data_IF_064504835634
#
_entry.id   IF_064504835634
#
_cell.length_a   1.000
_cell.length_b   1.000
_cell.length_c   1.000
_cell.angle_alpha   90.00
_cell.angle_beta   90.00
_cell.angle_gamma   90.00
#
_symmetry.space_group_name_H-M   'P 1'
#
loop_
_entity.id
_entity.type
_entity.pdbx_description
1 polymer ?
#
# COMPACT_ATOMS: atom_id res chain seq x y z
N UNK A 1 18.12 -15.46 7.10
CA UNK A 1 19.06 -16.69 7.30
C UNK A 1 20.40 -15.90 7.72
N UNK A 2 20.89 -17.57 8.90
CA UNK A 2 22.06 -17.01 9.39
C UNK A 2 23.18 -18.46 9.29
N UNK A 3 24.02 -18.47 8.74
CA UNK A 3 25.43 -19.70 8.30
C UNK A 3 26.77 -19.26 9.44
N UNK A 4 26.97 -19.97 9.54
CA UNK A 4 28.47 -19.77 10.39
C UNK A 4 29.56 -20.93 9.58
N UNK A 5 31.01 -20.67 8.98
CA UNK A 5 31.75 -21.58 8.29
C UNK A 5 33.07 -21.07 8.74
N UNK A 6 34.09 -22.16 8.89
CA UNK A 6 35.36 -21.62 9.16
C UNK A 6 37.07 -21.93 7.77
N UNK A 7 37.20 -20.80 7.84
CA UNK A 7 38.27 -20.86 6.75
C UNK A 7 39.35 -20.43 6.81
N UNK A 8 40.53 -20.95 6.55
CA UNK A 8 42.09 -20.28 6.89
C UNK A 8 42.32 -19.81 8.58
N UNK A 9 41.64 -20.61 9.35
CA UNK A 9 41.61 -19.76 10.98
C UNK A 9 40.56 -18.87 11.56
N UNK A 10 39.94 -18.86 10.44
CA UNK A 10 38.97 -17.45 10.90
C UNK A 10 37.07 -17.94 10.32
N UNK A 11 36.39 -17.93 11.28
CA UNK A 11 34.63 -18.08 11.46
C UNK A 11 34.22 -16.82 11.19
N UNK A 12 33.45 -17.37 9.50
CA UNK A 12 32.73 -16.62 8.75
C UNK A 12 31.29 -16.50 9.52
N UNK A 13 30.71 -15.37 9.14
CA UNK A 13 29.11 -15.68 9.57
C UNK A 13 28.32 -14.85 8.34
N UNK A 14 27.42 -15.57 8.00
CA UNK A 14 27.23 -15.32 6.76
C UNK A 14 25.14 -14.99 6.84
N UNK A 15 24.54 -13.61 6.83
CA UNK A 15 23.40 -13.06 7.09
C UNK A 15 22.85 -12.52 5.74
N UNK A 16 21.89 -13.39 5.95
CA UNK A 16 20.67 -12.61 4.70
C UNK A 16 19.56 -11.76 5.11
N UNK A 17 19.75 -10.76 4.88
CA UNK A 17 18.55 -9.21 5.17
C UNK A 17 18.32 -8.16 4.57
N UNK A 18 16.96 -8.71 3.84
CA UNK A 18 16.55 -7.42 2.89
C UNK A 18 17.20 -7.97 1.91
N UNK A 19 16.65 -9.12 1.39
CA UNK A 19 17.84 -9.49 -0.10
C UNK A 19 19.30 -8.99 -0.48
N UNK A 20 20.34 -8.56 0.83
CA UNK A 20 21.75 -8.44 0.93
C UNK A 20 22.28 -9.35 1.91
N UNK A 21 23.64 -10.01 0.77
CA UNK A 21 23.97 -10.83 1.51
C UNK A 21 25.36 -9.92 2.80
N UNK A 22 25.40 -10.68 3.52
CA UNK A 22 26.18 -9.67 4.62
C UNK A 22 27.61 -10.92 4.91
N UNK A 23 29.07 -10.92 5.32
CA UNK A 23 29.55 -11.68 6.06
C UNK A 23 30.09 -11.00 6.72
N UNK A 24 30.37 -11.50 8.04
CA UNK A 24 31.55 -10.81 8.97
C UNK A 24 32.74 -11.94 9.43
N UNK A 25 33.55 -11.13 9.80
CA UNK A 25 34.78 -11.97 10.37
C UNK A 25 35.33 -10.81 11.54
N UNK A 26 35.37 -11.31 12.56
CA UNK A 26 36.07 -10.82 13.75
C UNK A 26 35.36 -9.41 14.01
N UNK A 27 34.37 -9.58 13.85
CA UNK A 27 33.29 -8.38 13.89
C UNK A 27 33.24 -7.21 13.28
N UNK A 28 33.72 -7.54 12.13
CA UNK A 28 34.08 -6.55 10.42
C UNK A 28 32.96 -7.29 9.63
N UNK A 29 31.79 -6.83 9.16
CA UNK A 29 30.98 -6.96 8.49
C UNK A 29 30.52 -6.61 6.94
N UNK A 30 31.20 -7.17 5.84
CA UNK A 30 30.66 -6.34 4.49
C UNK A 30 29.88 -6.66 3.31
N UNK A 31 28.61 -6.21 3.08
CA UNK A 31 27.93 -6.64 1.42
C UNK A 31 28.80 -7.72 0.76
N UNK A 32 27.81 -8.61 -0.04
CA UNK A 32 28.72 -9.55 -0.68
C UNK A 32 27.62 -10.24 -1.38
N UNK A 33 27.96 -10.50 -2.91
CA UNK A 33 27.25 -11.30 -3.69
C UNK A 33 27.94 -12.42 -4.16
N UNK A 34 25.94 -13.15 -3.49
CA UNK A 34 26.88 -14.90 -4.09
C UNK A 34 26.50 -15.13 -5.64
N UNK A 35 28.01 -15.79 -6.51
CA UNK A 35 27.93 -16.36 -7.15
C UNK A 35 28.15 -17.07 -7.78
N UNK A 36 27.19 -17.57 -9.18
CA UNK A 36 28.01 -19.04 -9.78
C UNK A 36 28.92 -18.85 -10.63
N UNK A 37 30.33 -19.17 -10.33
CA UNK A 37 31.29 -19.32 -11.34
C UNK A 37 31.17 -20.60 -11.82
N UNK A 38 32.04 -20.82 -13.19
CA UNK A 38 31.89 -21.80 -14.33
C UNK A 38 32.61 -22.89 -13.61
N UNK A 39 33.71 -22.09 -13.12
CA UNK A 39 35.00 -23.31 -12.87
C UNK A 39 35.10 -23.87 -11.26
N UNK A 40 34.34 -22.87 -10.61
CA UNK A 40 34.36 -23.19 -9.22
C UNK A 40 33.03 -23.31 -8.54
N UNK A 41 32.30 -23.29 -8.47
CA UNK A 41 31.17 -23.24 -7.72
C UNK A 41 30.55 -22.41 -7.48
N UNK A 42 30.00 -22.33 -6.63
CA UNK A 42 29.56 -20.82 -5.76
C UNK A 42 30.70 -19.84 -4.98
N UNK A 43 30.59 -18.59 -5.09
CA UNK A 43 31.05 -18.01 -3.67
C UNK A 43 30.52 -16.69 -3.52
N UNK A 44 31.26 -16.21 -2.69
CA UNK A 44 30.95 -14.95 -2.48
C UNK A 44 31.90 -13.85 -3.03
N UNK A 45 31.45 -12.72 -3.95
CA UNK A 45 32.35 -11.78 -4.14
C UNK A 45 32.41 -10.58 -3.47
N UNK A 46 33.47 -10.58 -2.57
CA UNK A 46 33.55 -8.82 -1.29
C UNK A 46 33.74 -7.55 -2.61
N UNK A 47 32.85 -6.63 -2.90
CA UNK A 47 33.48 -5.66 -3.84
C UNK A 47 34.77 -4.94 -3.27
N UNK A 48 35.21 -4.40 -4.26
CA UNK A 48 36.72 -3.32 -3.76
C UNK A 48 36.30 -2.15 -3.57
N UNK A 49 35.08 -1.79 -2.86
CA UNK A 49 35.01 -0.84 -2.06
C UNK A 49 34.13 -1.38 -0.61
N UNK A 50 34.38 -2.57 -0.65
CA UNK A 50 34.02 -3.27 0.74
C UNK A 50 35.55 -2.14 1.94
N UNK A 51 34.77 -2.54 2.98
CA UNK A 51 35.52 -1.63 4.22
C UNK A 51 37.30 -2.57 4.36
N UNK A 52 38.10 -1.11 4.62
CA UNK A 52 39.16 -1.86 4.40
C UNK A 52 39.64 -2.74 6.04
N UNK A 53 38.87 -2.54 6.59
CA UNK A 53 39.00 -3.06 7.85
C UNK A 53 38.90 -4.75 7.80
N UNK A 54 38.11 -4.99 6.79
CA UNK A 54 37.86 -6.53 6.12
C UNK A 54 38.83 -7.65 5.89
N UNK A 55 39.60 -6.39 4.62
CA UNK A 55 40.59 -7.29 4.68
C UNK A 55 42.23 -7.17 5.69
N UNK A 56 41.96 -6.15 6.08
CA UNK A 56 43.25 -6.13 7.54
C UNK A 56 42.81 -7.14 8.44
N UNK A 57 41.64 -7.57 8.73
CA UNK A 57 40.78 -8.50 9.56
C UNK A 57 41.73 -9.81 9.19
N UNK A 58 41.47 -10.12 7.59
CA UNK A 58 42.22 -11.66 7.13
C UNK A 58 43.12 -11.49 7.11
N UNK A 59 44.01 -10.49 7.19
CA UNK A 59 45.71 -10.78 6.60
C UNK A 59 45.62 -9.95 5.10
N UNK A 60 45.02 -9.81 4.38
CA UNK A 60 44.99 -9.52 3.16
C UNK A 60 45.54 -8.12 2.90
N UNK A 61 46.25 -7.70 1.71
CA UNK A 61 47.18 -6.46 1.20
C UNK A 61 45.72 -6.45 -0.14
N UNK A 62 44.96 -7.27 -0.61
CA UNK A 62 44.81 -6.89 -2.32
C UNK A 62 43.34 -7.24 -2.66
N UNK A 63 42.59 -6.60 -3.46
CA UNK A 63 41.13 -7.00 -4.36
C UNK A 63 41.82 -7.77 -5.63
N UNK A 64 40.49 -8.25 -5.91
CA UNK A 64 39.08 -8.79 -5.39
C UNK A 64 39.41 -9.81 -4.70
N UNK A 65 38.65 -9.55 -3.36
CA UNK A 65 38.51 -11.27 -2.86
C UNK A 65 37.43 -12.24 -2.96
N UNK A 66 37.38 -13.54 -3.44
CA UNK A 66 36.21 -14.63 -3.47
C UNK A 66 36.52 -15.46 -2.90
N UNK A 67 35.38 -15.68 -2.30
CA UNK A 67 35.32 -16.63 -0.73
C UNK A 67 34.34 -17.78 -1.68
N UNK A 68 35.46 -19.19 -1.75
CA UNK A 68 34.43 -20.10 -2.46
C UNK A 68 33.89 -20.95 -1.06
N UNK A 69 32.49 -21.32 -0.60
CA UNK A 69 32.27 -22.33 -0.39
C UNK A 69 30.23 -22.14 -0.62
N UNK A 70 29.97 -23.43 -0.12
CA UNK A 70 28.97 -24.14 -0.55
C UNK A 70 27.30 -23.26 0.04
N UNK A 71 27.72 -22.25 1.29
CA UNK A 71 26.81 -21.35 1.30
C UNK A 71 26.53 -20.32 0.54
N UNK A 72 26.93 -20.07 -0.28
CA UNK A 72 26.86 -18.85 -1.52
C UNK A 72 25.82 -19.64 -1.80
N UNK A 73 25.54 -20.23 -2.19
CA UNK A 73 24.25 -21.26 -3.07
C UNK A 73 23.04 -21.04 -2.38
N UNK A 74 23.23 -21.80 -1.15
CA UNK A 74 22.04 -21.50 0.03
C UNK A 74 21.72 -19.63 0.44
N UNK A 75 22.51 -18.73 0.14
CA UNK A 75 22.61 -17.34 0.50
C UNK A 75 21.53 -17.24 -0.55
N UNK A 76 21.95 -17.14 -1.79
CA UNK A 76 21.36 -17.25 -3.38
C UNK A 76 19.54 -17.64 -3.15
N UNK A 77 19.64 -18.67 -3.18
CA UNK A 77 18.09 -18.87 -2.75
C UNK A 77 17.31 -18.70 -1.42
N UNK A 78 18.22 -18.14 -0.83
CA UNK A 78 17.49 -17.02 0.10
C UNK A 78 16.85 -15.86 -0.46
N UNK A 79 18.13 -15.61 -1.04
CA UNK A 79 18.31 -13.71 -1.27
C UNK A 79 16.73 -14.12 -2.56
N UNK A 80 16.80 -15.17 -3.26
CA UNK A 80 15.45 -15.19 -4.36
C UNK A 80 14.23 -15.75 -4.05
N UNK A 81 14.29 -15.98 -2.88
CA UNK A 81 13.23 -16.25 -2.10
C UNK A 81 12.18 -15.53 -1.66
N UNK A 82 13.42 -14.19 -0.67
CA UNK A 82 13.01 -12.94 -0.52
C UNK A 82 12.44 -12.18 -1.07
N UNK A 83 13.19 -11.82 -2.14
CA UNK A 83 12.53 -11.41 -3.26
C UNK A 83 11.23 -11.51 -3.72
N UNK A 84 10.78 -13.31 -3.73
CA UNK A 84 9.56 -13.37 -4.60
C UNK A 84 8.42 -13.21 -3.03
N UNK A 85 9.04 -13.27 -2.55
CA UNK A 85 7.94 -12.96 -0.99
C UNK A 85 7.54 -10.92 -1.12
N UNK A 86 8.78 -10.45 -1.26
CA UNK A 86 8.33 -9.01 -1.57
C UNK A 86 7.49 -8.35 -2.53
N UNK A 87 7.79 -9.37 -3.60
CA UNK A 87 7.20 -8.70 -4.90
C UNK A 87 5.58 -9.24 -5.22
N UNK A 88 5.45 -10.83 -4.00
CA UNK A 88 4.03 -10.87 -3.66
C UNK A 88 3.20 -9.96 -3.21
N UNK A 89 3.96 -9.54 -2.04
CA UNK A 89 3.39 -8.87 -0.90
C UNK A 89 3.47 -7.36 -1.58
N UNK A 90 3.78 -6.73 -2.05
CA UNK A 90 3.91 -5.75 -3.28
C UNK A 90 3.13 -5.83 -3.83
N UNK A 91 2.53 -6.75 -4.94
CA UNK A 91 1.42 -7.01 -6.01
C UNK A 91 -0.26 -7.18 -5.02
N UNK A 92 0.18 -7.46 -3.72
CA UNK A 92 -1.30 -7.75 -2.93
C UNK A 92 -1.53 -6.37 -1.90
N UNK A 93 -0.92 -5.62 -2.16
CA UNK A 93 -0.63 -4.40 -1.13
C UNK A 93 -1.49 -3.06 -2.36
N UNK A 94 -1.01 -3.40 -3.56
CA UNK A 94 -1.22 -2.77 -4.80
C UNK A 94 -2.46 -3.41 -5.13
N UNK A 95 -3.14 -4.26 -5.00
CA UNK A 95 -4.56 -4.73 -5.44
C UNK A 95 -5.38 -4.51 -4.30
N UNK A 96 -4.98 -4.43 -2.99
CA UNK A 96 -5.55 -3.86 -2.22
C UNK A 96 -6.16 -2.32 -2.15
N UNK A 97 -5.01 -1.69 -2.47
CA UNK A 97 -5.00 -0.21 -2.91
C UNK A 97 -5.80 0.28 -4.58
N UNK A 98 -5.98 -0.76 -5.15
CA UNK A 98 -7.07 -0.64 -6.33
C UNK A 98 -8.48 -0.78 -5.77
N UNK A 99 -8.40 -1.78 -4.77
CA UNK A 99 -10.00 -2.43 -4.43
C UNK A 99 -10.41 -1.12 -3.60
N UNK A 100 -9.64 -0.46 -2.81
CA UNK A 100 -10.13 0.35 -1.39
C UNK A 100 -10.35 1.75 -2.94
N UNK A 101 -9.33 2.19 -4.06
CA UNK A 101 -9.87 3.18 -4.84
C UNK A 101 -11.33 3.02 -5.66
N UNK A 102 -11.64 2.07 -6.19
CA UNK A 102 -12.54 1.79 -6.51
C UNK A 102 -13.76 1.33 -5.24
N UNK A 103 -13.64 1.40 -4.35
CA UNK A 103 -14.70 1.66 -3.32
C UNK A 103 -14.90 2.95 -3.58
N UNK A 104 -13.75 3.85 -2.90
CA UNK A 104 -14.34 5.23 -2.73
C UNK A 104 -14.61 6.45 -3.86
N UNK A 105 -14.40 5.25 -5.41
CA UNK A 105 -15.18 6.11 -6.07
C UNK A 105 -17.21 5.67 -6.32
N UNK A 106 -16.90 4.30 -5.90
CA UNK A 106 -18.38 4.14 -6.15
C UNK A 106 -19.35 4.42 -5.13
N UNK A 107 -18.69 4.70 -3.65
CA UNK A 107 -19.56 5.74 -2.41
C UNK A 107 -19.47 6.99 -3.05
N UNK A 108 -18.49 7.50 -3.35
CA UNK A 108 -18.67 8.78 -3.77
C UNK A 108 -19.75 9.26 -5.09
N UNK A 109 -20.18 8.33 -5.65
CA UNK A 109 -20.70 8.58 -7.27
C UNK A 109 -22.38 7.63 -6.85
N UNK A 110 -22.00 6.79 -5.92
CA UNK A 110 -23.82 6.61 -5.39
C UNK A 110 -24.28 7.95 -5.26
N UNK A 111 -24.13 9.13 -4.40
CA UNK A 111 -24.78 10.44 -4.01
C UNK A 111 -25.29 11.25 -4.94
N UNK A 112 -25.25 10.96 -6.21
CA UNK A 112 -25.34 11.56 -7.57
C UNK A 112 -26.45 11.30 -8.18
N UNK A 113 -27.54 11.32 -7.59
CA UNK A 113 -29.54 11.51 -8.41
C UNK A 113 -28.91 12.26 -9.64
N UNK A 114 -28.52 10.93 -10.28
CA UNK A 114 -28.53 11.68 -12.34
C UNK A 114 -27.49 10.71 -12.77
N UNK A 115 -26.71 9.69 -12.25
CA UNK A 115 -26.43 8.60 -13.51
C UNK A 115 -27.31 7.16 -13.29
N UNK A 116 -28.26 7.79 -14.56
CA UNK A 116 -28.43 6.22 -15.51
C UNK A 116 -27.10 5.27 -15.32
N UNK A 117 -27.46 4.77 -14.22
CA UNK A 117 -27.02 2.98 -14.71
C UNK A 117 -27.90 2.77 -15.73
N UNK A 118 -27.55 1.94 -17.12
CA UNK A 118 -27.45 1.72 -17.70
C UNK A 118 -27.00 0.00 -17.35
N UNK A 119 -27.64 -0.72 -17.15
CA UNK A 119 -27.68 -1.86 -16.91
C UNK A 119 -26.69 -2.46 -17.15
N UNK A 120 -25.25 -2.34 -17.92
CA UNK A 120 -24.19 -3.23 -18.42
C UNK A 120 -22.93 -2.16 -18.80
N UNK A 121 -22.04 -1.93 -17.61
CA UNK A 121 -20.62 -1.35 -17.48
C UNK A 121 -21.10 0.25 -17.21
N UNK A 122 -19.99 0.50 -16.53
CA UNK A 122 -19.68 2.06 -16.08
C UNK A 122 -18.26 2.36 -16.39
N UNK A 123 -17.94 2.44 -17.25
CA UNK A 123 -16.54 3.80 -17.87
C UNK A 123 -17.03 5.04 -18.35
N UNK A 124 -16.65 6.18 -17.76
CA UNK A 124 -17.25 7.41 -17.72
C UNK A 124 -16.63 7.36 -19.45
N UNK A 125 -17.96 7.91 -19.85
CA UNK A 125 -17.78 8.55 -21.66
C UNK A 125 -18.22 9.98 -22.05
N UNK A 126 -17.07 10.95 -22.06
CA UNK A 126 -17.68 12.06 -23.03
C UNK A 126 -17.90 12.07 -24.05
N UNK A 127 -19.43 12.40 -24.11
CA UNK A 127 -20.12 12.24 -25.50
C UNK A 127 -20.24 13.64 -26.45
N UNK A 128 -20.17 13.51 -27.59
CA UNK A 128 -20.38 15.24 -28.11
C UNK A 128 -22.39 15.38 -27.94
N UNK A 129 -22.65 16.43 -27.29
CA UNK A 129 -23.79 16.88 -27.37
C UNK A 129 -24.75 16.58 -28.31
N UNK A 130 -25.79 15.77 -28.82
CA UNK A 130 -26.60 15.26 -30.15
C UNK A 130 -27.28 17.23 -30.39
N UNK A 131 -27.49 17.13 -31.66
CA UNK A 131 -28.71 18.63 -31.97
C UNK A 131 -30.00 18.76 -31.13
N UNK A 132 -30.25 17.07 -31.38
CA UNK A 132 -31.57 17.17 -30.08
C UNK A 132 -31.53 17.49 -28.83
N UNK A 133 -30.28 17.89 -28.50
CA UNK A 133 -29.83 17.78 -27.02
C UNK A 133 -29.48 19.63 -27.03
N UNK A 134 -28.55 19.85 -27.95
CA UNK A 134 -28.52 20.95 -28.31
C UNK A 134 -29.83 22.15 -28.07
N UNK A 135 -30.70 21.60 -28.85
CA UNK A 135 -32.39 22.17 -28.97
C UNK A 135 -32.76 22.30 -27.90
N UNK A 136 -32.46 21.05 -26.76
CA UNK A 136 -33.20 21.19 -25.44
C UNK A 136 -32.50 22.23 -24.35
N UNK A 137 -31.13 22.37 -24.61
CA UNK A 137 -30.20 23.02 -23.25
C UNK A 137 -30.56 24.86 -23.87
N UNK A 138 -30.29 25.41 -22.63
CA UNK A 138 -30.43 26.66 -23.42
C UNK A 138 -29.18 27.05 -23.64
N UNK A 139 -28.60 27.60 -24.39
CA UNK A 139 -27.30 28.68 -25.25
C UNK A 139 -25.98 29.00 -24.11
N UNK A 140 -26.54 29.19 -22.93
CA UNK A 140 -25.77 29.84 -22.02
C UNK A 140 -24.70 28.23 -21.73
N UNK A 141 -25.47 27.18 -21.13
CA UNK A 141 -25.51 26.00 -20.81
C UNK A 141 -24.03 25.15 -22.20
N UNK A 142 -24.55 25.51 -23.19
CA UNK A 142 -23.93 25.19 -24.49
C UNK A 142 -22.41 25.36 -24.78
N UNK A 143 -22.14 26.83 -23.94
CA UNK A 143 -21.31 27.78 -24.37
C UNK A 143 -20.73 27.06 -23.03
N UNK A 144 -21.14 27.57 -21.93
CA UNK A 144 -20.29 26.88 -21.06
C UNK A 144 -19.44 25.54 -20.94
N UNK A 145 -20.32 24.54 -20.76
CA UNK A 145 -19.77 22.97 -21.93
C UNK A 145 -18.83 23.34 -22.60
N UNK A 146 -18.69 23.97 -23.38
CA UNK A 146 -17.71 24.65 -25.00
C UNK A 146 -15.97 25.31 -23.94
N UNK A 147 -16.28 26.03 -23.23
CA UNK A 147 -15.48 26.78 -22.83
C UNK A 147 -14.95 25.79 -21.87
N UNK A 148 -15.47 25.05 -21.22
CA UNK A 148 -14.69 23.90 -20.09
C UNK A 148 -14.08 22.44 -20.80
N UNK A 149 -14.79 22.53 -22.14
CA UNK A 149 -14.19 21.37 -23.02
C UNK A 149 -13.13 22.32 -23.77
N UNK A 150 -12.53 23.29 -23.87
CA UNK A 150 -11.64 23.89 -24.34
C UNK A 150 -10.55 24.40 -23.61
N UNK A 151 -10.56 24.55 -22.25
CA UNK A 151 -9.77 24.71 -21.11
C UNK A 151 -8.72 23.50 -21.18
N UNK A 152 -9.66 22.10 -20.87
CA UNK A 152 -9.21 20.31 -20.60
C UNK A 152 -8.45 20.71 -21.88
N UNK A 153 -8.33 20.90 -22.87
CA UNK A 153 -7.36 20.44 -24.24
C UNK A 153 -6.30 20.97 -23.92
N UNK A 154 -6.01 22.40 -23.40
CA UNK A 154 -5.04 23.10 -23.69
C UNK A 154 -3.95 22.46 -22.27
N UNK A 155 -4.52 22.18 -21.22
CA UNK A 155 -3.63 21.38 -20.22
C UNK A 155 -3.19 19.74 -20.79
N UNK A 156 -3.63 19.35 -21.18
CA UNK A 156 -3.24 18.08 -21.84
C UNK A 156 -2.28 17.57 -22.07
N UNK A 157 -1.62 19.02 -23.62
CA UNK A 157 -0.56 18.43 -24.28
C UNK A 157 0.69 18.74 -23.75
N UNK A 158 0.87 18.93 -22.30
CA UNK A 158 1.92 18.97 -21.67
C UNK A 158 2.79 18.27 -21.10
N UNK A 159 2.33 16.84 -20.59
CA UNK A 159 2.84 16.12 -20.00
C UNK A 159 2.75 14.79 -19.75
N UNK A 160 4.12 13.96 -20.16
CA UNK A 160 4.52 12.56 -19.82
C UNK A 160 3.57 11.30 -20.52
N UNK A 161 4.59 10.46 -21.31
CA UNK A 161 4.80 9.15 -21.39
C UNK A 161 5.21 8.50 -20.06
N UNK A 162 4.36 7.18 -19.81
CA UNK A 162 5.04 6.13 -19.65
C UNK A 162 4.18 4.36 -19.69
N UNK A 163 4.87 3.04 -19.86
CA UNK A 163 3.95 2.19 -20.33
C UNK A 163 3.40 0.92 -19.56
N UNK A 164 2.48 0.63 -20.07
CA UNK A 164 2.29 -1.01 -19.73
C UNK A 164 0.70 -0.85 -19.64
N UNK A 165 -0.90 -0.27 -19.91
CA UNK A 165 -1.59 -1.04 -20.26
C UNK A 165 -2.45 -1.49 -21.34
N UNK A 166 -3.36 -1.87 -21.42
CA UNK A 166 -3.24 -3.20 -22.37
C UNK A 166 -3.96 -1.55 -23.60
N UNK A 167 -3.09 -1.41 -24.80
CA UNK A 167 -2.79 -0.33 -25.61
C UNK A 167 -3.73 -1.04 -26.71
N UNK A 168 -4.98 0.02 -26.17
CA UNK A 168 -5.93 -0.10 -27.27
C UNK A 168 -5.94 0.09 -28.99
N UNK A 169 -4.81 1.18 -29.20
CA UNK A 169 -3.95 1.16 -30.20
C UNK A 169 -3.96 0.51 -31.05
N UNK A 170 -3.64 -0.83 -30.20
CA UNK A 170 -3.00 -2.25 -31.35
C UNK A 170 -4.05 -3.46 -31.94
N UNK A 171 -5.55 -2.88 -31.24
CA UNK A 171 -6.40 -3.92 -31.98
C UNK A 171 -6.89 -3.20 -33.57
N UNK A 172 -6.60 -4.23 -34.58
CA UNK A 172 -7.27 -4.05 -35.51
C UNK A 172 -8.41 -3.05 -36.34
N UNK A 173 -9.07 -2.90 -35.09
CA UNK A 173 -10.56 -2.80 -34.76
C UNK A 173 -10.31 -0.94 -34.69
N UNK A 174 -9.21 -0.79 -33.62
CA UNK A 174 -9.23 0.65 -33.30
C UNK A 174 -8.29 1.32 -33.93
N UNK A 175 -7.02 0.44 -34.85
CA UNK A 175 -6.31 0.81 -36.20
C UNK A 175 -7.19 1.48 -36.82
N UNK A 176 -8.12 0.83 -37.83
CA UNK A 176 -9.06 1.18 -38.74
C UNK A 176 -9.93 2.22 -37.96
N UNK A 177 -10.18 2.94 -37.28
CA UNK A 177 -10.79 4.03 -36.66
C UNK A 177 -9.73 5.47 -36.31
N UNK A 178 -8.68 4.84 -35.62
CA UNK A 178 -7.73 6.24 -35.54
C UNK A 178 -7.28 6.75 -37.47
N UNK A 179 -7.40 5.75 -37.95
CA UNK A 179 -6.53 5.98 -39.38
C UNK A 179 -7.73 6.62 -40.24
N UNK A 180 -9.21 6.36 -40.46
CA UNK A 180 -10.58 7.21 -40.80
C UNK A 180 -10.41 8.32 -40.32
N UNK A 181 -10.30 9.02 -39.37
CA UNK A 181 -10.91 10.41 -38.79
C UNK A 181 -9.63 11.15 -37.95
N UNK A 182 -8.51 10.57 -37.67
CA UNK A 182 -7.59 11.53 -37.30
C UNK A 182 -7.77 12.57 -35.90
N UNK A 183 -7.35 11.55 -35.34
CA UNK A 183 -6.57 11.71 -33.77
C UNK A 183 -8.15 11.28 -32.16
N UNK A 184 -7.58 11.49 -30.99
CA UNK A 184 -8.39 10.39 -30.47
C UNK A 184 -8.09 11.44 -28.89
N UNK A 185 -9.02 11.88 -28.35
CA UNK A 185 -8.46 12.19 -26.86
C UNK A 185 -8.55 11.60 -25.67
N UNK A 186 -7.93 10.75 -24.67
CA UNK A 186 -8.39 10.92 -23.69
C UNK A 186 -8.64 10.26 -22.15
N UNK A 187 -8.82 8.76 -22.17
CA UNK A 187 -9.09 8.33 -21.29
C UNK A 187 -7.49 7.70 -20.84
N UNK A 188 -7.31 7.99 -19.58
CA UNK A 188 -5.98 7.81 -18.74
C UNK A 188 -6.04 5.70 -18.58
N UNK A 189 -7.44 5.59 -18.42
CA UNK A 189 -7.37 3.94 -18.04
C UNK A 189 -8.76 3.49 -18.41
N UNK A 190 -9.51 2.51 -19.13
CA UNK A 190 -10.89 2.03 -19.27
C UNK A 190 -10.19 0.84 -18.51
N UNK A 191 -11.06 0.80 -17.54
CA UNK A 191 -10.99 -0.78 -16.99
C UNK A 191 -12.17 -1.86 -16.93
N UNK A 192 -12.37 -2.74 -17.68
CA UNK A 192 -13.14 -3.49 -17.82
C UNK A 192 -13.13 -4.16 -16.83
N UNK A 193 -14.15 -4.64 -15.79
CA UNK A 193 -14.63 -5.40 -14.73
C UNK A 193 -16.05 -6.08 -15.16
N UNK A 194 -15.51 -7.43 -15.04
CA UNK A 194 -16.76 -8.62 -15.03
C UNK A 194 -17.86 -8.23 -14.38
N UNK A 195 -19.15 -8.76 -14.78
CA UNK A 195 -20.30 -8.47 -14.09
C UNK A 195 -20.23 -9.27 -13.05
N UNK A 196 -19.88 -10.69 -12.63
CA UNK A 196 -19.26 -11.40 -11.59
C UNK A 196 -18.09 -11.14 -10.68
N UNK A 197 -17.30 -10.11 -11.02
CA UNK A 197 -16.86 -9.29 -10.55
C UNK A 197 -17.38 -8.11 -9.36
N UNK A 198 -17.96 -6.94 -10.46
CA UNK A 198 -18.87 -6.36 -9.70
C UNK A 198 -19.91 -7.07 -8.65
N UNK A 199 -20.49 -8.20 -8.90
CA UNK A 199 -21.63 -8.84 -7.87
C UNK A 199 -20.86 -9.09 -6.71
N UNK A 200 -19.44 -9.55 -6.72
CA UNK A 200 -18.51 -9.89 -5.72
C UNK A 200 -18.18 -9.11 -4.90
N UNK A 201 -17.52 -7.84 -5.49
CA UNK A 201 -17.94 -6.25 -4.86
C UNK A 201 -18.76 -5.93 -4.04
N UNK A 202 -20.09 -5.87 -4.92
CA UNK A 202 -21.44 -5.94 -4.05
C UNK A 202 -21.38 -6.33 -2.79
N UNK A 203 -21.44 -7.70 -2.60
CA UNK A 203 -21.48 -8.38 -1.25
C UNK A 203 -20.31 -8.22 -0.73
N UNK A 204 -19.19 -8.12 -0.97
CA UNK A 204 -18.46 -7.75 -0.37
C UNK A 204 -18.28 -6.53 0.30
N UNK A 205 -19.10 -5.53 0.03
CA UNK A 205 -19.37 -4.17 0.56
C UNK A 205 -20.49 -4.19 1.30
N UNK A 206 -21.64 -4.76 1.57
CA UNK A 206 -22.61 -5.21 2.22
C UNK A 206 -22.06 -5.64 3.53
N UNK A 207 -21.25 -7.06 2.96
CA UNK A 207 -20.82 -7.69 4.33
C UNK A 207 -20.02 -6.83 5.14
N UNK A 208 -19.13 -5.87 4.39
CA UNK A 208 -18.36 -4.87 5.34
C UNK A 208 -19.02 -4.28 6.25
N UNK A 209 -20.73 -3.55 5.50
CA UNK A 209 -21.41 -2.95 6.50
C UNK A 209 -22.28 -3.15 7.42
N UNK A 210 -22.38 -4.71 7.07
CA UNK A 210 -23.24 -5.66 8.02
C UNK A 210 -21.53 -6.07 9.29
N UNK A 211 -20.86 -5.94 8.97
CA UNK A 211 -19.67 -6.43 9.76
C UNK A 211 -19.82 -4.71 10.53
N UNK A 212 -19.67 -3.88 10.06
CA UNK A 212 -19.60 -2.04 10.98
C UNK A 212 -20.72 -1.79 11.77
N UNK A 213 -21.64 -2.35 11.60
CA UNK A 213 -22.82 -2.32 12.19
C UNK A 213 -22.92 -3.31 13.63
N UNK A 214 -22.26 -4.28 13.11
CA UNK A 214 -22.22 -5.24 14.45
C UNK A 214 -21.00 -4.62 15.40
N UNK A 215 -20.36 -4.34 14.90
CA UNK A 215 -19.41 -3.57 15.94
C UNK A 215 -19.58 -2.48 16.59
N UNK A 216 -19.82 -1.53 15.97
CA UNK A 216 -21.06 -0.33 16.35
C UNK A 216 -21.96 -0.94 17.59
N UNK A 217 -23.36 -1.68 17.36
CA UNK A 217 -23.73 -1.91 18.26
C UNK A 217 -23.21 -2.59 19.16
N UNK A 218 -22.51 -3.80 18.77
CA UNK A 218 -21.46 -4.62 20.05
C UNK A 218 -20.79 -3.56 21.29
N UNK A 219 -20.02 -2.21 20.35
CA UNK A 219 -19.43 -1.29 21.63
C UNK A 219 -20.66 -0.62 22.19
N UNK A 220 -21.94 -0.24 22.03
CA UNK A 220 -22.71 0.42 22.20
C UNK A 220 -23.27 -0.51 23.17
N UNK A 221 -23.75 -1.77 23.27
CA UNK A 221 -23.87 -2.92 24.26
C UNK A 221 -23.24 -2.71 25.68
N UNK A 222 -22.26 -3.25 25.09
CA UNK A 222 -21.40 -3.78 26.06
C UNK A 222 -20.70 -2.15 27.35
N UNK A 223 -20.82 -0.84 26.59
CA UNK A 223 -20.83 0.29 26.73
C UNK A 223 -22.15 0.51 27.71
N UNK A 224 -23.58 0.11 27.42
CA UNK A 224 -24.73 0.11 27.99
C UNK A 224 -24.60 -0.73 29.55
N UNK A 225 -24.21 -1.88 29.17
CA UNK A 225 -23.96 -2.91 30.23
C UNK A 225 -22.97 -2.91 31.47
N UNK A 226 -21.85 -1.36 31.28
CA UNK A 226 -21.17 -0.91 31.93
C UNK A 226 -21.74 0.05 32.84
N UNK A 227 -22.30 0.62 31.94
CA UNK A 227 -23.45 1.95 32.85
C UNK A 227 -24.55 0.98 33.74
N UNK A 228 -24.93 0.05 33.35
CA UNK A 228 -26.23 -0.69 34.41
C UNK A 228 -25.28 -1.23 35.37
N UNK A 229 -24.21 -1.76 35.10
CA UNK A 229 -23.21 -2.39 36.39
C UNK A 229 -22.47 -1.25 37.12
N UNK A 230 -22.58 -0.01 36.54
CA UNK A 230 -22.32 1.06 37.79
C UNK A 230 -23.68 1.26 38.69
N UNK A 231 -24.57 1.68 37.95
CA UNK A 231 -25.82 2.09 38.79
C UNK A 231 -25.92 1.30 39.73
N UNK A 232 -25.94 -0.04 39.27
CA UNK A 232 -26.43 -1.20 40.40
C UNK A 232 -25.39 -1.97 41.39
N UNK A 233 -24.23 -1.40 40.88
CA UNK A 233 -23.22 -1.40 42.54
C UNK A 233 -22.67 -0.34 43.22
N UNK A 234 -23.30 0.89 42.78
CA UNK A 234 -22.70 2.31 43.70
C UNK A 234 -21.64 2.30 43.07
N UNK A 235 -20.79 2.03 41.86
CA UNK A 235 -19.19 2.56 42.12
C UNK A 235 -18.72 2.41 40.84
N UNK A 236 -17.90 3.64 40.21
CA UNK A 236 -16.94 3.56 38.90
C UNK A 236 -16.64 2.44 38.50
N UNK A 237 -16.95 2.14 37.13
CA UNK A 237 -16.69 0.88 36.01
C UNK A 237 -16.29 1.67 35.11
N UNK A 238 -14.97 1.08 35.06
CA UNK A 238 -13.58 1.20 33.35
C UNK A 238 -14.82 1.16 32.41
N UNK A 239 -14.87 2.25 31.28
CA UNK A 239 -15.19 2.04 29.74
C UNK A 239 -13.98 1.77 29.44
N UNK A 240 -13.16 2.84 28.94
CA UNK A 240 -12.04 2.43 28.50
C UNK A 240 -10.34 3.27 28.53
N UNK A 241 -9.39 2.72 29.04
CA UNK A 241 -8.11 3.25 29.11
C UNK A 241 -7.29 3.34 28.09
N UNK A 242 -6.65 4.45 27.66
CA UNK A 242 -5.38 4.83 26.61
C UNK A 242 -4.29 5.41 27.13
N UNK A 243 -3.70 5.90 26.07
CA UNK A 243 -2.47 7.08 26.64
C UNK A 243 -2.28 8.15 25.96
N UNK A 244 -2.28 9.22 26.30
CA UNK A 244 -2.12 10.71 25.29
C UNK A 244 -0.59 11.08 26.15
N UNK A 245 -0.24 12.10 24.82
CA UNK A 245 0.59 12.89 25.50
C UNK A 245 0.42 13.88 26.40
N UNK A 246 1.53 13.75 27.63
CA UNK A 246 1.52 14.53 28.75
C UNK A 246 0.52 16.08 28.16
N UNK A 247 -0.34 16.63 28.93
CA UNK A 247 -0.91 17.68 29.27
C UNK A 247 -0.02 18.49 30.16
N UNK A 248 0.15 18.59 31.06
CA UNK A 248 0.97 20.02 32.17
C UNK A 248 2.70 19.97 31.02
N UNK A 249 2.82 21.23 30.73
CA UNK A 249 4.00 21.47 30.42
C UNK A 249 5.15 21.54 32.04
N UNK A 250 5.01 21.46 32.79
CA UNK A 250 5.89 21.52 33.52
C UNK A 250 5.90 20.09 34.56
N UNK A 251 5.51 19.34 33.79
CA UNK A 251 5.38 17.87 34.49
C UNK A 251 6.83 17.02 33.22
N UNK A 252 8.00 16.53 34.04
CA UNK A 252 8.75 15.83 32.62
C UNK A 252 8.43 14.51 31.81
N UNK A 253 7.24 14.44 32.11
CA UNK A 253 6.25 13.20 31.74
C UNK A 253 5.83 13.53 30.18
N UNK A 254 6.41 12.24 29.50
CA UNK A 254 5.84 12.02 27.81
C UNK A 254 4.64 11.98 27.66
N UNK A 255 3.92 11.15 28.62
CA UNK A 255 2.54 10.22 28.26
C UNK A 255 1.93 10.27 29.81
N UNK A 256 0.63 10.54 29.41
CA UNK A 256 -0.74 10.44 30.45
C UNK A 256 -1.45 9.11 30.29
N UNK A 257 -1.40 8.21 31.83
CA UNK A 257 -2.43 7.17 31.29
C UNK A 257 -3.66 7.79 31.68
N UNK A 258 -4.80 7.92 30.71
CA UNK A 258 -6.32 8.53 30.47
C UNK A 258 -6.84 7.54 30.71
N UNK A 259 -7.84 7.55 31.93
CA UNK A 259 -9.13 6.05 32.05
C UNK A 259 -10.26 7.17 31.90
N UNK A 260 -11.20 6.30 31.40
CA UNK A 260 -12.76 6.78 31.14
C UNK A 260 -13.26 5.83 32.19
N UNK A 261 -14.42 6.36 33.02
CA UNK A 261 -14.92 5.42 34.07
C UNK A 261 -16.50 6.51 33.55
N UNK A 262 -17.87 5.01 33.75
CA UNK A 262 -19.10 5.21 33.76
C UNK A 262 -18.97 5.56 35.41
N UNK A 263 -19.98 6.70 36.06
CA UNK A 263 -20.06 6.56 36.97
C UNK A 263 -21.80 6.47 37.50
N UNK A 264 -22.27 6.04 38.54
CA UNK A 264 -23.54 5.46 38.97
C UNK A 264 -24.83 6.02 39.04
N UNK A 265 -24.12 7.60 38.61
CA UNK A 265 -25.09 8.85 38.16
C UNK A 265 -25.54 8.69 37.07
N UNK A 266 -24.62 8.02 36.09
CA UNK A 266 -25.13 8.41 34.56
C UNK A 266 -23.95 8.49 34.04
N UNK A 267 -23.51 9.37 34.49
CA UNK A 267 -22.42 10.72 33.66
C UNK A 267 -20.75 9.76 33.83
N UNK A 268 -20.36 10.68 32.66
CA UNK A 268 -18.80 9.77 32.19
C UNK A 268 -17.80 10.84 33.21
N UNK A 269 -16.60 9.83 33.77
CA UNK A 269 -15.72 10.84 34.26
C UNK A 269 -14.51 10.43 33.60
N UNK A 270 -13.77 11.05 33.49
CA UNK A 270 -12.37 11.60 32.42
C UNK A 270 -11.34 11.56 33.08
N UNK A 271 -10.20 10.89 33.73
CA UNK A 271 -9.17 10.93 34.66
C UNK A 271 -8.03 10.74 34.04
N UNK A 272 -6.70 11.92 34.48
CA UNK A 272 -5.18 11.60 33.74
C UNK A 272 -4.68 11.09 34.86
N UNK A 273 -3.51 10.55 34.79
CA UNK A 273 -2.40 10.17 35.55
C UNK A 273 -1.07 9.91 34.98
N UNK A 274 -0.33 11.00 35.12
CA UNK A 274 1.00 11.25 34.68
C UNK A 274 1.55 9.62 34.79
N UNK A 275 2.59 9.64 33.99
CA UNK A 275 3.61 8.16 34.28
C UNK A 275 4.64 9.15 34.76
N UNK A 276 4.63 9.17 36.21
CA UNK A 276 6.39 9.03 36.96
C UNK A 276 7.50 8.53 36.12
#
# INVERSE_FOLDING_TARGET
MKIQFEKKGNVFTVEVVRERVTIEVSGVSVIVNPEKNREHGWLYEVSQYANKNFFKALGLKQLPLRILHPSAEEAKKAVEQQRKERIAQEKAEHEEDIKRATYALVKKYKEFDGYRLFEKLVLGYVRPITEQEKDKMKKDKIEWYQKEIDKIKWTAAGRYEYRNWVNVSKSATAQKYIEKKGECMGISEVFLIPEEEIQNIHEDLESLERKKQEKEAAIKRAREEKFEEAARTGKPVLLSSWTEPCNDPNEECSLDAVRKWAMPDGNVKTERNHTW
#
